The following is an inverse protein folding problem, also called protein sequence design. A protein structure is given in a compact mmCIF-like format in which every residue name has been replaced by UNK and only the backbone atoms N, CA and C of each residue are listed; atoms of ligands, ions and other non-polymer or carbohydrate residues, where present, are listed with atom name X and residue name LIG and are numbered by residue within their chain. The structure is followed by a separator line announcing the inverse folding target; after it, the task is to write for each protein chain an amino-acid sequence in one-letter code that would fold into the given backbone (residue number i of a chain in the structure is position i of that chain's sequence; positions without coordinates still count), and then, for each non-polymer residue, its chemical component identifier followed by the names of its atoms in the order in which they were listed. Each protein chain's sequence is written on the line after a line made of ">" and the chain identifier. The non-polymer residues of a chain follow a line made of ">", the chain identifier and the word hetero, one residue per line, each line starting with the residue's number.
data_IF_936857674986
#
_entry.id   IF_936857674986
#
_cell.length_a   1.000
_cell.length_b   1.000
_cell.length_c   1.000
_cell.angle_alpha   90.00
_cell.angle_beta   90.00
_cell.angle_gamma   90.00
#
_symmetry.space_group_name_H-M   'P 1'
#
loop_
_entity.id
_entity.type
_entity.pdbx_description
1 polymer ?
#
# COMPACT_ATOMS: atom_id res chain seq x y z
N UNK A 1 17.28 -5.87 -27.89
CA UNK A 1 18.01 -4.44 -27.27
C UNK A 1 18.93 -4.17 -27.88
N UNK A 2 19.85 -5.53 -26.68
CA UNK A 2 21.59 -5.41 -26.63
C UNK A 2 22.24 -5.20 -28.15
N UNK A 3 21.79 -5.89 -29.08
CA UNK A 3 22.49 -5.75 -30.18
C UNK A 3 22.07 -4.29 -30.68
N UNK A 4 21.18 -3.72 -30.68
CA UNK A 4 21.28 -2.55 -31.36
C UNK A 4 22.21 -1.47 -30.17
N UNK A 5 22.41 -1.57 -28.79
CA UNK A 5 23.16 -1.35 -28.19
C UNK A 5 24.45 -0.87 -28.61
N UNK A 6 24.67 -2.52 -29.00
CA UNK A 6 26.49 -2.70 -28.83
C UNK A 6 26.55 -1.71 -30.57
N UNK A 7 25.59 -2.12 -31.65
CA UNK A 7 25.71 -1.74 -32.92
C UNK A 7 26.19 0.00 -32.59
N UNK A 8 25.16 0.42 -31.68
CA UNK A 8 24.81 2.18 -31.67
C UNK A 8 26.60 2.50 -30.90
N UNK A 9 26.89 2.05 -29.89
CA UNK A 9 28.29 2.07 -29.35
C UNK A 9 29.88 2.37 -30.43
N UNK A 10 29.61 1.58 -31.62
CA UNK A 10 30.39 1.62 -32.33
C UNK A 10 30.37 3.07 -33.43
N UNK A 11 29.14 3.38 -33.59
CA UNK A 11 28.38 4.28 -34.36
C UNK A 11 29.07 6.18 -33.91
N UNK A 12 30.07 6.59 -34.80
CA UNK A 12 30.34 7.87 -34.83
C UNK A 12 29.63 9.28 -34.62
N UNK A 13 28.99 9.62 -33.78
CA UNK A 13 27.86 10.05 -33.72
C UNK A 13 28.43 11.89 -35.09
N UNK A 14 27.88 12.26 -35.46
CA UNK A 14 27.79 13.25 -36.31
C UNK A 14 27.72 14.81 -35.57
N UNK A 15 28.62 15.61 -35.61
CA UNK A 15 28.71 16.85 -35.26
C UNK A 15 27.40 17.44 -34.81
N UNK A 16 26.80 17.75 -33.11
CA UNK A 16 25.94 18.35 -33.33
C UNK A 16 24.33 17.36 -33.53
N UNK A 17 24.88 16.12 -33.50
CA UNK A 17 23.27 15.20 -33.06
C UNK A 17 23.81 13.79 -32.12
N UNK A 18 22.88 13.74 -31.12
CA UNK A 18 22.76 12.84 -29.88
C UNK A 18 21.52 12.02 -30.68
N UNK A 19 22.03 10.71 -30.53
CA UNK A 19 21.34 9.54 -31.32
C UNK A 19 20.85 8.87 -29.75
N UNK A 20 19.63 9.02 -28.96
CA UNK A 20 19.48 8.27 -28.18
C UNK A 20 18.20 6.83 -28.46
N UNK A 21 17.99 6.22 -27.47
CA UNK A 21 17.05 5.14 -27.64
C UNK A 21 15.99 5.52 -27.20
N UNK A 22 15.06 6.27 -27.99
CA UNK A 22 13.93 6.38 -27.44
C UNK A 22 12.98 5.37 -27.64
N UNK A 23 11.66 5.39 -27.09
CA UNK A 23 10.31 4.46 -27.52
C UNK A 23 9.90 4.18 -25.97
N UNK A 24 9.25 3.40 -25.67
CA UNK A 24 8.91 2.83 -24.84
C UNK A 24 9.66 2.36 -23.26
N UNK A 25 10.88 2.13 -23.72
CA UNK A 25 11.89 1.64 -22.68
C UNK A 25 12.52 3.44 -22.14
N UNK A 26 12.70 4.45 -22.96
CA UNK A 26 13.09 5.64 -22.40
C UNK A 26 11.45 6.99 -20.83
N UNK A 27 10.29 6.18 -22.13
CA UNK A 27 8.58 6.39 -20.96
C UNK A 27 8.09 5.85 -19.72
N UNK A 28 8.99 4.61 -20.10
CA UNK A 28 8.98 3.50 -18.74
C UNK A 28 10.12 4.27 -17.72
N UNK A 29 11.18 4.62 -18.13
CA UNK A 29 12.36 5.52 -17.17
C UNK A 29 11.19 6.24 -16.49
N UNK A 30 11.40 7.23 -17.32
CA UNK A 30 10.94 8.27 -17.07
C UNK A 30 9.52 8.94 -16.20
N UNK A 31 8.40 7.75 -16.42
CA UNK A 31 7.54 7.42 -15.35
C UNK A 31 7.95 6.49 -14.07
N UNK A 32 8.69 5.83 -14.25
CA UNK A 32 9.19 5.04 -13.23
C UNK A 32 10.08 6.18 -11.80
N UNK A 33 10.85 6.99 -12.48
CA UNK A 33 11.32 8.14 -11.75
C UNK A 33 10.54 9.40 -11.30
N UNK A 34 9.49 9.65 -11.91
CA UNK A 34 7.79 10.01 -11.43
C UNK A 34 7.38 9.70 -10.25
N UNK A 35 7.10 8.72 -10.44
CA UNK A 35 6.20 7.36 -9.28
C UNK A 35 7.14 7.87 -8.66
N UNK A 36 8.25 6.99 -8.65
CA UNK A 36 9.71 7.34 -7.65
C UNK A 36 9.25 8.21 -6.60
N UNK A 37 9.54 9.80 -7.14
CA UNK A 37 9.35 10.76 -6.69
C UNK A 37 8.19 11.24 -6.25
N UNK A 38 7.24 10.84 -6.63
CA UNK A 38 5.61 11.39 -5.87
C UNK A 38 5.56 10.20 -4.92
N UNK A 39 5.72 9.01 -4.79
CA UNK A 39 5.93 8.01 -3.33
C UNK A 39 6.89 8.65 -2.71
N UNK A 40 8.25 9.34 -2.70
CA UNK A 40 8.93 9.98 -1.66
C UNK A 40 8.30 11.48 -0.93
N UNK A 41 7.44 12.22 -1.83
CA UNK A 41 6.79 13.16 -1.78
C UNK A 41 5.03 12.87 -1.19
N UNK A 42 4.40 11.67 -1.20
CA UNK A 42 3.70 11.44 -0.48
C UNK A 42 3.74 11.06 1.15
N UNK A 43 4.91 10.14 0.93
CA UNK A 43 5.63 9.46 2.28
C UNK A 43 6.44 10.39 2.95
N UNK A 44 7.03 11.64 2.84
CA UNK A 44 7.14 12.70 3.52
C UNK A 44 5.62 13.46 3.79
N UNK A 45 4.94 14.01 3.01
CA UNK A 45 3.60 14.71 3.68
C UNK A 45 2.77 13.68 4.87
N UNK A 46 2.38 12.32 4.77
CA UNK A 46 1.59 11.65 5.55
C UNK A 46 2.83 11.38 6.78
N UNK A 47 4.45 11.40 6.94
CA UNK A 47 5.12 11.74 7.46
C UNK A 47 4.77 12.66 8.72
N UNK A 48 4.71 14.34 7.33
CA UNK A 48 4.65 15.45 8.47
C UNK A 48 3.14 15.59 9.38
N UNK A 49 2.04 14.88 8.24
CA UNK A 49 0.69 15.30 8.79
C UNK A 49 0.89 13.97 10.12
N UNK A 50 1.15 12.75 10.22
CA UNK A 50 1.03 11.99 10.99
C UNK A 50 1.98 12.34 12.47
N UNK A 51 3.52 13.34 12.35
CA UNK A 51 3.82 14.10 13.34
C UNK A 51 2.92 14.71 14.28
N UNK A 52 2.32 15.81 12.93
CA UNK A 52 1.78 17.00 13.73
C UNK A 52 0.46 16.04 14.64
N UNK A 53 -0.22 15.34 13.69
CA UNK A 53 -1.82 14.50 14.78
C UNK A 53 -0.97 14.18 15.90
N UNK A 54 -0.20 13.39 15.80
CA UNK A 54 0.35 12.44 17.21
C UNK A 54 0.87 13.19 17.89
N UNK A 55 1.72 14.40 17.55
CA UNK A 55 2.49 15.14 18.45
C UNK A 55 3.92 14.12 18.91
N UNK A 56 4.34 13.45 18.11
CA UNK A 56 5.02 12.28 18.90
C UNK A 56 5.93 11.99 17.23
N UNK A 57 6.95 11.19 17.03
CA UNK A 57 7.42 10.90 16.29
C UNK A 57 7.74 9.18 15.92
N UNK A 58 7.14 8.71 17.14
CA UNK A 58 7.56 7.07 17.45
C UNK A 58 6.19 6.44 17.15
N UNK A 59 4.70 7.09 16.80
CA UNK A 59 3.77 6.25 16.57
C UNK A 59 3.82 6.39 14.85
N UNK A 60 3.55 8.05 14.56
CA UNK A 60 3.96 7.73 12.77
C UNK A 60 4.81 6.63 12.44
N UNK A 61 5.78 6.44 13.19
CA UNK A 61 7.31 5.31 12.28
C UNK A 61 6.72 4.02 12.38
N UNK A 62 5.76 3.29 13.39
CA UNK A 62 4.83 2.49 13.72
C UNK A 62 3.90 2.27 12.44
N UNK A 63 3.05 3.50 12.21
CA UNK A 63 2.21 3.58 10.87
C UNK A 63 2.51 3.11 9.82
N UNK A 64 3.77 3.86 9.93
CA UNK A 64 4.55 4.07 8.30
C UNK A 64 4.97 2.91 8.09
N UNK A 65 5.63 1.92 8.45
CA UNK A 65 5.93 0.70 8.74
C UNK A 65 5.26 0.03 8.54
N UNK A 66 3.48 -0.17 8.20
CA UNK A 66 2.87 -1.00 7.20
C UNK A 66 2.62 -0.80 5.73
N UNK A 67 3.22 0.65 5.65
CA UNK A 67 3.50 0.96 3.91
C UNK A 67 4.43 -0.22 3.32
N UNK A 68 5.45 -0.49 4.05
CA UNK A 68 6.71 -0.96 3.59
C UNK A 68 6.24 -2.46 3.63
N UNK A 69 5.17 -3.62 4.82
CA UNK A 69 4.70 -4.06 4.43
C UNK A 69 3.66 -4.26 3.91
N UNK A 70 2.62 -3.79 3.47
CA UNK A 70 2.09 -3.54 2.18
C UNK A 70 2.76 -3.99 1.41
N UNK A 71 3.83 -3.12 0.61
CA UNK A 71 4.55 -3.26 -0.60
C UNK A 71 5.52 -4.61 -0.23
N UNK A 72 5.57 -5.57 0.68
CA UNK A 72 6.24 -7.03 0.45
C UNK A 72 4.61 -7.87 0.33
N UNK A 73 3.72 -7.55 0.60
CA UNK A 73 2.57 -8.22 -0.06
C UNK A 73 2.28 -8.17 -1.19
N UNK A 74 2.27 -7.05 -2.20
CA UNK A 74 2.39 -7.17 -3.39
C UNK A 74 3.34 -7.80 -4.31
N UNK A 75 4.82 -7.98 -3.72
CA UNK A 75 5.93 -8.44 -4.06
C UNK A 75 5.40 -10.08 -4.27
N UNK A 76 5.07 -10.36 -3.08
CA UNK A 76 4.91 -11.71 -2.85
C UNK A 76 3.18 -12.72 -3.54
N UNK A 77 2.27 -11.65 -3.53
CA UNK A 77 1.09 -12.15 -4.57
C UNK A 77 1.61 -12.16 -5.75
N UNK A 78 2.44 -11.23 -6.27
CA UNK A 78 2.56 -11.12 -7.86
C UNK A 78 3.69 -12.50 -8.03
N UNK A 79 4.72 -12.69 -6.96
CA UNK A 79 5.26 -13.71 -7.27
C UNK A 79 4.61 -15.17 -6.86
N UNK A 80 3.88 -15.16 -6.16
CA UNK A 80 3.27 -16.28 -6.00
C UNK A 80 1.99 -16.43 -7.24
N UNK A 81 1.23 -15.85 -7.52
CA UNK A 81 0.62 -16.06 -8.83
C UNK A 81 1.40 -16.03 -10.04
N UNK A 82 2.85 -15.85 -10.45
CA UNK A 82 3.56 -15.54 -11.88
C UNK A 82 2.67 -14.31 -12.39
N UNK A 83 2.59 -13.68 -11.87
CA UNK A 83 1.90 -12.30 -12.71
C UNK A 83 2.47 -11.27 -13.48
N UNK A 84 2.49 -10.61 -14.66
CA UNK A 84 3.40 -10.26 -15.26
C UNK A 84 3.43 -8.83 -14.67
N UNK A 85 4.69 -8.21 -14.46
CA UNK A 85 4.64 -6.71 -13.59
C UNK A 85 4.90 -5.54 -14.50
N UNK A 86 3.75 -4.54 -14.55
CA UNK A 86 3.80 -3.79 -14.81
C UNK A 86 3.87 -2.32 -14.02
N UNK A 87 5.25 -1.87 -14.44
CA UNK A 87 5.84 -0.61 -13.58
C UNK A 87 5.15 0.42 -13.27
N UNK A 88 4.61 1.16 -14.41
CA UNK A 88 3.32 2.11 -13.90
C UNK A 88 2.31 1.64 -13.46
N UNK A 89 1.76 0.84 -13.20
CA UNK A 89 0.46 0.34 -12.85
C UNK A 89 0.42 0.00 -11.35
N UNK A 90 1.39 -0.80 -11.19
CA UNK A 90 1.76 -1.41 -9.82
C UNK A 90 2.38 0.06 -9.12
N UNK A 91 3.31 0.70 -9.80
CA UNK A 91 3.81 1.63 -8.86
C UNK A 91 2.50 2.59 -8.38
N UNK A 92 1.07 3.11 -9.45
CA UNK A 92 0.35 3.90 -8.86
C UNK A 92 -0.67 3.29 -8.00
N UNK A 93 -0.36 1.62 -8.21
CA UNK A 93 -1.26 0.88 -7.08
C UNK A 93 -0.56 0.78 -5.52
N UNK A 94 0.46 0.68 -5.21
CA UNK A 94 1.42 1.31 -4.33
C UNK A 94 1.15 2.92 -3.66
N UNK A 95 1.03 3.79 -4.43
CA UNK A 95 0.94 5.10 -4.09
C UNK A 95 -0.75 5.16 -3.37
N UNK A 96 -1.01 4.46 -4.02
CA UNK A 96 -2.82 4.33 -3.54
C UNK A 96 -2.96 3.63 -2.53
N UNK A 97 -2.18 2.79 -2.39
CA UNK A 97 -2.27 1.57 -1.11
C UNK A 97 -1.64 2.05 0.07
N UNK A 98 -0.72 2.72 -0.46
CA UNK A 98 -0.03 3.71 1.41
C UNK A 98 -1.14 4.42 1.54
N UNK A 99 -1.77 5.31 1.35
CA UNK A 99 -3.09 6.08 1.95
C UNK A 99 -4.01 5.09 2.58
N UNK A 100 -4.49 4.36 1.80
CA UNK A 100 -5.46 3.50 2.25
C UNK A 100 -4.83 2.13 3.99
N UNK A 101 -3.68 2.01 3.80
CA UNK A 101 -2.74 1.50 4.75
C UNK A 101 -2.81 1.90 5.88
N UNK A 102 -2.51 3.61 5.75
CA UNK A 102 -1.71 4.58 6.73
C UNK A 102 -3.09 5.00 7.39
N UNK A 103 -4.16 5.10 7.00
CA UNK A 103 -5.66 5.15 7.58
C UNK A 103 -6.00 4.01 8.23
N UNK A 104 -5.91 3.12 8.57
CA UNK A 104 -6.36 1.88 8.95
C UNK A 104 -5.17 1.93 10.18
N UNK A 105 -4.14 2.53 10.22
CA UNK A 105 -3.29 2.23 11.24
C UNK A 105 -3.28 3.53 12.13
N UNK A 106 -4.13 4.51 11.88
CA UNK A 106 -4.32 5.77 12.60
C UNK A 106 -5.26 5.13 13.61
N UNK A 107 -6.39 4.95 12.49
CA UNK A 107 -7.23 4.43 13.31
C UNK A 107 -7.57 3.79 14.93
N UNK A 108 -6.15 2.84 14.70
CA UNK A 108 -5.84 1.66 15.47
C UNK A 108 -5.71 2.57 16.89
N UNK A 109 -4.15 3.53 16.30
CA UNK A 109 -2.84 3.90 17.11
C UNK A 109 -3.28 5.11 18.00
N UNK A 110 -4.76 5.92 17.14
CA UNK A 110 -5.49 7.25 18.02
C UNK A 110 -6.42 6.57 18.92
N UNK A 111 -7.04 5.36 18.28
CA UNK A 111 -8.20 4.94 19.44
C UNK A 111 -7.34 4.08 20.61
N UNK A 112 -6.24 3.57 20.77
CA UNK A 112 -5.41 3.51 21.64
C UNK A 112 -5.22 4.41 22.57
N UNK A 113 -4.85 5.29 22.19
CA UNK A 113 -4.41 6.80 22.55
C UNK A 113 -5.63 7.23 23.33
N UNK A 114 -6.88 6.97 23.04
CA UNK A 114 -8.34 7.53 23.54
C UNK A 114 -8.36 6.65 24.85
N UNK A 115 -8.18 5.48 24.78
CA UNK A 115 -8.46 4.42 25.66
C UNK A 115 -7.34 4.83 27.02
N UNK A 116 -5.66 5.29 26.25
CA UNK A 116 -4.81 5.46 27.83
C UNK A 116 -5.88 7.07 28.38
N UNK A 117 -5.87 7.77 27.76
CA UNK A 117 -6.42 9.08 28.47
C UNK A 117 -7.61 8.72 29.02
N UNK A 118 -8.57 7.47 28.60
CA UNK A 118 -9.02 7.30 30.11
C UNK A 118 -8.79 6.71 31.02
N UNK A 119 -7.60 6.33 31.15
CA UNK A 119 -6.92 5.43 32.37
C UNK A 119 -6.93 4.88 32.10
N UNK A 120 -6.84 3.76 30.74
CA UNK A 120 -6.47 2.51 30.50
C UNK A 120 -4.87 2.42 30.85
N UNK A 121 -3.94 0.95 30.95
CA UNK A 121 -2.97 0.52 30.83
C UNK A 121 -2.38 0.81 29.13
N UNK A 122 -1.14 0.68 28.95
CA UNK A 122 -1.09 1.05 27.26
C UNK A 122 -1.27 -0.27 27.12
N UNK A 123 -1.26 -1.72 27.38
CA UNK A 123 -1.30 -3.11 27.01
C UNK A 123 -3.46 -3.03 27.08
N UNK A 124 -3.95 -2.85 27.97
CA UNK A 124 -5.40 -2.56 27.78
C UNK A 124 -5.87 -2.06 27.45
N UNK A 125 -5.09 -0.65 26.40
CA UNK A 125 -6.07 0.23 25.70
C UNK A 125 -5.61 -0.35 23.78
N UNK A 126 -4.60 -0.54 23.91
CA UNK A 126 -4.49 -1.44 22.49
C UNK A 126 -4.31 -2.59 22.56
N UNK A 127 -5.07 -3.78 23.82
CA UNK A 127 -5.99 -4.46 23.39
C UNK A 127 -7.97 -4.38 23.12
N UNK A 128 -8.14 -3.52 23.81
CA UNK A 128 -9.09 -3.06 23.32
C UNK A 128 -9.42 -2.12 21.68
N UNK A 129 -8.13 -1.46 22.04
CA UNK A 129 -8.54 -0.61 20.34
C UNK A 129 -8.24 -1.82 19.24
N UNK A 130 -7.37 -3.14 19.26
CA UNK A 130 -7.75 -3.86 18.61
C UNK A 130 -9.17 -4.82 18.55
N UNK A 131 -9.39 -5.29 19.47
CA UNK A 131 -11.43 -5.92 19.63
C UNK A 131 -12.27 -4.92 19.10
N UNK A 132 -11.88 -3.87 19.64
CA UNK A 132 -13.16 -2.83 18.75
C UNK A 132 -13.04 -2.31 17.20
N UNK A 133 -11.70 -2.06 16.98
CA UNK A 133 -11.41 -2.06 15.31
C UNK A 133 -11.08 -2.71 14.53
N UNK A 134 -10.48 -4.16 15.03
CA UNK A 134 -10.76 -5.20 14.11
C UNK A 134 -12.02 -5.22 12.43
N UNK A 135 -13.21 -5.35 13.62
CA UNK A 135 -14.29 -5.31 12.86
C UNK A 135 -14.25 -4.73 11.89
N UNK A 136 -14.56 -3.61 11.88
CA UNK A 136 -14.60 -2.38 11.08
C UNK A 136 -13.43 -2.50 9.91
N UNK A 137 -12.29 -2.46 10.07
CA UNK A 137 -10.96 -2.68 9.36
C UNK A 137 -10.82 -3.77 8.52
N UNK A 138 -11.46 -4.87 8.65
CA UNK A 138 -11.46 -6.49 8.58
C UNK A 138 -12.66 -5.57 7.08
N UNK A 139 -13.79 -5.19 7.49
CA UNK A 139 -15.06 -4.73 6.85
C UNK A 139 -14.30 -3.89 5.29
N UNK A 140 -13.73 -2.78 6.10
CA UNK A 140 -13.61 -2.07 4.91
C UNK A 140 -12.81 -3.05 4.08
N UNK A 141 -11.44 -3.49 4.57
CA UNK A 141 -10.54 -4.17 3.42
C UNK A 141 -11.54 -4.84 2.83
N UNK A 142 -12.13 -6.13 3.04
CA UNK A 142 -12.74 -7.26 2.60
C UNK A 142 -13.72 -6.05 1.41
N UNK A 143 -14.96 -4.79 1.14
CA UNK A 143 -15.04 -4.44 1.16
C UNK A 143 -14.65 -4.01 -0.41
N UNK A 144 -12.98 -2.98 -0.09
CA UNK A 144 -12.28 -2.69 -1.17
C UNK A 144 -12.08 -3.78 -2.12
N UNK A 145 -10.93 -5.03 -1.36
CA UNK A 145 -10.67 -6.09 -2.35
C UNK A 145 -11.44 -6.26 -3.23
N UNK A 146 -13.17 -7.26 -2.28
CA UNK A 146 -14.40 -7.34 -3.08
C UNK A 146 -14.48 -6.82 -4.19
N UNK A 147 -14.88 -5.38 -4.27
CA UNK A 147 -15.06 -3.99 -5.24
C UNK A 147 -13.80 -4.07 -6.23
N UNK A 148 -12.42 -4.34 -5.45
CA UNK A 148 -11.73 -4.31 -7.05
C UNK A 148 -11.38 -5.95 -7.96
N UNK A 149 -11.91 -6.90 -7.31
CA UNK A 149 -12.03 -8.34 -8.12
C UNK A 149 -12.62 -8.12 -9.78
N UNK A 150 -13.67 -7.45 -9.95
CA UNK A 150 -14.48 -7.42 -11.06
C UNK A 150 -13.36 -6.79 -12.24
N UNK A 151 -12.89 -5.60 -11.55
CA UNK A 151 -11.50 -4.71 -12.21
C UNK A 151 -10.09 -5.82 -12.78
N UNK A 152 -10.16 -6.59 -11.40
CA UNK A 152 -8.91 -7.36 -11.51
C UNK A 152 -9.15 -8.68 -12.40
N UNK A 153 -9.75 -9.23 -12.32
CA UNK A 153 -10.32 -10.61 -13.94
C UNK A 153 -10.94 -9.67 -14.94
N UNK A 154 -11.22 -8.75 -14.79
CA UNK A 154 -11.74 -8.23 -15.78
C UNK A 154 -13.19 -8.43 -16.41
N UNK A 155 -14.05 -8.59 -15.75
CA UNK A 155 -15.39 -8.67 -16.15
C UNK A 155 -15.70 -7.12 -16.37
N UNK A 156 -16.47 -7.66 -17.59
CA UNK A 156 -17.18 -6.47 -18.08
C UNK A 156 -18.97 -6.76 -18.40
N UNK A 157 -19.43 -5.75 -18.50
CA UNK A 157 -21.05 -5.77 -18.43
C UNK A 157 -20.95 -4.76 -19.81
N UNK A 158 -21.79 -5.45 -20.84
CA UNK A 158 -22.44 -4.07 -22.03
C UNK A 158 -23.73 -3.62 -21.16
N UNK A 159 -23.55 -3.17 -20.76
CA UNK A 159 -25.38 -2.02 -20.28
C UNK A 159 -26.24 -1.60 -21.41
N UNK A 160 -25.45 -1.32 -22.38
CA UNK A 160 -26.40 -1.00 -23.84
C UNK A 160 -26.98 -1.76 -24.19
N UNK A 161 -26.55 -3.39 -24.52
CA UNK A 161 -27.14 -4.21 -25.15
C UNK A 161 -28.04 -5.08 -23.90
N UNK A 162 -27.88 -4.85 -22.58
CA UNK A 162 -28.87 -5.51 -21.90
C UNK A 162 -30.01 -4.28 -21.81
N UNK A 163 -30.10 -3.09 -21.79
CA UNK A 163 -31.68 -1.92 -22.56
C UNK A 163 -31.93 -2.07 -23.79
N UNK A 164 -31.20 -2.71 -24.59
CA UNK A 164 -31.83 -2.78 -26.06
C UNK A 164 -32.32 -4.29 -25.48
N UNK A 165 -31.59 -5.16 -25.48
CA UNK A 165 -32.09 -6.79 -26.08
C UNK A 165 -31.91 -7.25 -24.44
N UNK A 166 -32.14 -6.86 -23.54
CA UNK A 166 -32.39 -7.47 -21.91
C UNK A 166 -31.07 -8.44 -21.78
N UNK A 167 -30.07 -8.63 -22.79
CA UNK A 167 -28.88 -9.38 -22.84
C UNK A 167 -27.43 -8.18 -22.29
N UNK A 168 -27.07 -9.19 -21.06
CA UNK A 168 -25.49 -7.86 -20.22
C UNK A 168 -24.64 -8.74 -21.25
N UNK A 169 -24.30 -9.59 -22.17
CA UNK A 169 -23.09 -10.03 -22.94
C UNK A 169 -22.34 -9.86 -22.01
N UNK A 170 -22.08 -10.73 -20.61
CA UNK A 170 -21.08 -10.69 -19.63
C UNK A 170 -19.88 -11.58 -20.06
N UNK A 171 -18.91 -10.86 -20.44
CA UNK A 171 -17.19 -11.43 -21.10
C UNK A 171 -16.32 -10.90 -20.00
N UNK A 172 -15.17 -11.93 -19.89
CA UNK A 172 -13.88 -11.72 -19.57
C UNK A 172 -12.79 -11.06 -20.21
N UNK A 173 -11.61 -10.30 -19.50
CA UNK A 173 -10.65 -9.94 -20.38
C UNK A 173 -11.16 -8.43 -21.42
N UNK A 174 -10.14 -8.52 -22.34
CA UNK A 174 -10.11 -7.30 -23.12
C UNK A 174 -9.05 -5.94 -22.63
N UNK A 175 -8.61 -5.26 -23.48
CA UNK A 175 -7.77 -4.13 -23.44
C UNK A 175 -7.98 -3.48 -21.95
N UNK A 176 -9.60 -3.47 -21.08
CA UNK A 176 -8.90 -2.83 -19.79
C UNK A 176 -8.26 -3.60 -18.40
N UNK A 177 -8.46 -5.16 -18.86
CA UNK A 177 -7.77 -5.69 -17.76
C UNK A 177 -6.50 -5.70 -18.01
N UNK A 178 -5.43 -5.35 -19.65
CA UNK A 178 -4.13 -5.47 -19.76
C UNK A 178 -3.76 -3.96 -18.98
N UNK A 179 -4.54 -3.33 -18.77
CA UNK A 179 -4.33 -1.67 -18.44
C UNK A 179 -4.99 -1.63 -16.30
N UNK A 180 -5.85 -2.24 -16.15
CA UNK A 180 -6.48 -1.97 -14.76
C UNK A 180 -6.64 -3.06 -14.01
N UNK A 181 -5.82 -4.43 -14.71
CA UNK A 181 -5.38 -5.86 -13.73
C UNK A 181 -4.31 -5.23 -13.08
N UNK A 182 -3.49 -5.51 -13.37
CA UNK A 182 -2.20 -4.80 -12.69
C UNK A 182 -2.33 -4.21 -11.52
N UNK A 183 -2.71 -3.16 -11.19
CA UNK A 183 -3.47 -1.56 -10.40
C UNK A 183 -3.88 -2.49 -9.22
N UNK A 184 -4.94 -3.42 -9.92
CA UNK A 184 -6.24 -4.01 -8.88
C UNK A 184 -5.58 -4.94 -8.25
N UNK A 185 -4.71 -6.14 -9.04
CA UNK A 185 -4.22 -6.95 -8.09
C UNK A 185 -3.24 -6.57 -7.02
N UNK A 186 -1.86 -5.65 -7.66
CA UNK A 186 -1.32 -4.63 -6.54
C UNK A 186 -2.32 -4.28 -5.15
N UNK A 187 -3.59 -3.87 -5.47
CA UNK A 187 -4.12 -3.63 -4.16
C UNK A 187 -5.03 -4.65 -3.85
N UNK A 188 -5.00 -5.42 -3.94
CA UNK A 188 -5.56 -6.79 -3.09
C UNK A 188 -4.74 -7.31 -2.59
N UNK A 189 -3.41 -7.79 -3.34
CA UNK A 189 -2.27 -8.64 -2.46
C UNK A 189 -1.68 -7.64 -1.68
N UNK A 190 -1.84 -6.03 -2.01
CA UNK A 190 -1.08 -5.24 -0.46
C UNK A 190 -2.04 -5.26 0.69
N UNK A 191 -3.12 -4.99 0.34
CA UNK A 191 -4.16 -4.41 1.22
C UNK A 191 -4.72 -6.25 2.21
N UNK A 192 -4.76 -6.83 1.63
CA UNK A 192 -4.76 -8.53 2.12
C UNK A 192 -3.94 -8.87 2.97
N UNK A 193 -2.35 -8.43 2.56
CA UNK A 193 -1.34 -8.90 3.53
C UNK A 193 -1.10 -7.11 4.82
N UNK A 194 -1.08 -6.13 4.18
CA UNK A 194 -1.22 -5.34 5.06
C UNK A 194 -2.14 -5.12 6.14
N UNK A 195 -3.42 -5.01 5.81
CA UNK A 195 -4.60 -5.59 6.83
C UNK A 195 -4.05 -6.23 7.77
N UNK A 196 -3.61 -8.21 7.40
CA UNK A 196 -3.44 -8.82 8.37
C UNK A 196 -2.49 -8.86 9.33
N UNK A 197 -1.33 -7.75 8.82
CA UNK A 197 -0.30 -7.51 9.61
C UNK A 197 -0.50 -6.16 10.37
N UNK A 198 -1.01 -5.40 9.75
CA UNK A 198 -1.59 -4.19 10.98
C UNK A 198 -2.17 -4.47 11.92
N UNK A 199 -2.97 -5.67 12.25
CA UNK A 199 -3.54 -6.33 13.58
C UNK A 199 -2.55 -6.55 14.48
N UNK A 200 -1.54 -7.23 13.87
CA UNK A 200 -0.46 -8.46 14.88
C UNK A 200 0.56 -6.95 15.19
N UNK A 201 1.26 -6.66 13.61
CA UNK A 201 3.03 -5.75 14.19
C UNK A 201 2.09 -4.18 14.67
N UNK A 202 1.17 -3.48 14.46
CA UNK A 202 0.75 -2.64 15.03
C UNK A 202 0.93 -2.30 16.58
N UNK A 203 -0.03 -3.59 16.89
CA UNK A 203 -0.17 -3.34 19.00
C UNK A 203 0.79 -4.09 19.23
N UNK A 204 2.20 -4.93 18.82
CA UNK A 204 3.07 -5.06 19.21
C UNK A 204 4.10 -3.98 19.14
N UNK A 205 4.25 -3.33 18.16
CA UNK A 205 5.26 -2.06 18.18
C UNK A 205 4.90 -1.24 18.87
N UNK A 206 3.34 -0.60 19.05
CA UNK A 206 3.03 0.13 19.90
C UNK A 206 3.78 -0.41 21.75
N UNK A 207 3.29 -1.45 21.67
CA UNK A 207 3.87 -2.31 23.01
C UNK A 207 5.38 -1.79 23.34
N UNK A 208 5.63 -2.26 22.21
CA UNK A 208 7.60 -2.21 22.47
C UNK A 208 7.79 -0.99 22.64
N UNK A 209 7.37 0.10 21.80
CA UNK A 209 7.13 1.85 21.87
C UNK A 209 7.28 2.30 23.42
N UNK A 210 5.92 1.85 23.94
CA UNK A 210 5.57 2.22 25.37
C UNK A 210 6.24 1.36 26.37
N UNK A 211 7.02 0.46 26.19
CA UNK A 211 8.07 -0.18 27.04
C UNK A 211 9.26 0.24 27.46
N UNK A 212 9.73 0.82 26.01
CA UNK A 212 11.21 1.51 25.64
C UNK A 212 10.65 2.75 26.34
N UNK A 213 10.02 3.95 26.26
CA UNK A 213 9.24 4.82 26.62
C UNK A 213 9.56 5.16 28.31
N UNK A 214 8.71 4.07 28.97
CA UNK A 214 8.84 3.86 30.35
C UNK A 214 10.44 3.55 31.01
N UNK A 215 11.06 2.77 30.19
CA UNK A 215 12.47 2.46 30.23
C UNK A 215 13.57 3.79 30.71
N UNK A 216 13.03 5.16 29.16
CA UNK A 216 13.68 5.64 29.17
C UNK A 216 13.77 6.93 30.26
N UNK A 217 12.39 7.06 30.67
CA UNK A 217 11.83 8.30 31.15
C UNK A 217 11.33 7.88 32.62
N UNK A 218 12.18 6.78 33.15
CA UNK A 218 11.71 6.14 34.65
C UNK A 218 10.12 6.68 34.90
N UNK A 219 9.38 5.99 34.26
CA UNK A 219 7.30 5.58 34.25
C UNK A 219 7.43 4.49 34.77
N UNK A 220 6.12 4.86 35.13
CA UNK A 220 6.03 2.87 35.72
C UNK A 220 5.69 1.73 34.29
N UNK A 221 6.48 0.95 35.17
CA UNK A 221 6.66 -0.37 34.16
C UNK A 221 5.03 -0.73 33.15
N UNK A 222 5.02 -1.06 32.18
CA UNK A 222 3.83 -1.41 31.86
C UNK A 222 3.76 -3.11 31.98
N UNK A 223 3.10 -2.96 32.86
CA UNK A 223 2.77 -4.25 33.38
C UNK A 223 1.86 -5.42 32.21
N UNK A 224 2.26 -6.20 31.78
CA UNK A 224 1.77 -7.40 31.11
C UNK A 224 0.93 -8.52 32.30
N UNK A 225 -0.16 -8.69 32.47
CA UNK A 225 -0.82 -9.80 33.09
C UNK A 225 0.40 -11.10 32.73
N UNK A 226 0.60 -11.62 33.67
CA UNK A 226 1.14 -12.98 33.35
C UNK A 226 -0.40 -14.16 33.62
N UNK A 227 -0.79 -14.42 32.24
CA UNK A 227 -1.79 -15.69 32.30
C UNK A 227 -1.04 -17.02 32.11
#
# INVERSE_FOLDING_TARGET
>A
NKNIENALKDFKEPMGVTIKMGGAQEEQEETSAFLGLALAISFLLILIILVIQFNSIGKPLIILSEILFSIIGVLLGITIFHMEMSVVMMGIGIVALAGIVVRNGILLVEFADLMMEQGMSAYEAILEAGRTRMTPVLLTATATMLGLVPLAVGLNLDFAALLSTGNPHIYFGGDNVAFWGPLSWTMIFGLSFATFLTLIVVPSMYLIRAKVKARLFDEKPVEIPED
#
